data_IF_855604224130
#
_entry.id   IF_855604224130
#
_cell.length_a   1.000
_cell.length_b   1.000
_cell.length_c   1.000
_cell.angle_alpha   90.00
_cell.angle_beta   90.00
_cell.angle_gamma   90.00
#
_symmetry.space_group_name_H-M   'P 1'
#
loop_
_entity.id
_entity.type
_entity.pdbx_description
1 polymer ?
#
# COMPACT_ATOMS: atom_id res chain seq x y z
N UNK A 1 -13.69 4.32 -26.75
CA UNK A 1 -12.93 3.87 -26.04
C UNK A 1 -13.68 2.73 -24.30
N UNK A 2 -13.93 2.30 -24.10
CA UNK A 2 -15.03 1.63 -23.18
C UNK A 2 -14.61 0.43 -21.63
N UNK A 3 -13.09 -0.27 -22.84
CA UNK A 3 -12.46 -1.46 -22.47
C UNK A 3 -11.44 -0.99 -21.22
N UNK A 4 -10.45 -0.39 -21.12
CA UNK A 4 -9.48 0.23 -20.30
C UNK A 4 -10.66 0.24 -18.41
N UNK A 5 -11.65 1.36 -18.51
CA UNK A 5 -11.98 1.47 -17.14
C UNK A 5 -12.60 -0.03 -16.02
N UNK A 6 -13.01 -0.79 -17.34
CA UNK A 6 -13.86 -2.00 -16.49
C UNK A 6 -12.85 -3.16 -16.00
N UNK A 7 -11.63 -3.00 -16.83
CA UNK A 7 -10.61 -4.18 -16.31
C UNK A 7 -9.93 -3.27 -14.93
N UNK A 8 -9.62 -1.82 -14.98
CA UNK A 8 -9.25 -1.06 -13.96
C UNK A 8 -9.99 -1.34 -12.71
N UNK A 9 -11.41 -0.91 -12.85
CA UNK A 9 -12.21 -1.36 -11.84
C UNK A 9 -12.19 -2.92 -11.35
N UNK A 10 -12.12 -4.26 -12.11
CA UNK A 10 -11.65 -5.56 -11.98
C UNK A 10 -10.94 -5.79 -10.75
N UNK A 11 -9.36 -5.01 -11.40
CA UNK A 11 -8.25 -4.80 -10.46
C UNK A 11 -8.41 -4.47 -8.82
N UNK A 12 -8.76 -3.30 -8.86
CA UNK A 12 -8.86 -2.42 -7.53
C UNK A 12 -9.97 -3.41 -6.82
N UNK A 13 -11.08 -4.12 -7.48
CA UNK A 13 -12.13 -5.26 -6.37
C UNK A 13 -11.35 -6.01 -6.15
N UNK A 14 -10.48 -6.61 -6.62
CA UNK A 14 -9.58 -7.84 -6.71
C UNK A 14 -8.48 -7.52 -5.38
N UNK A 15 -8.18 -6.47 -5.26
CA UNK A 15 -7.01 -6.13 -4.71
C UNK A 15 -8.29 -5.75 -3.42
N UNK A 16 -8.85 -4.98 -3.28
CA UNK A 16 -9.57 -4.71 -2.10
C UNK A 16 -9.83 -5.86 -1.68
N UNK A 17 -10.72 -7.25 -2.31
CA UNK A 17 -10.70 -8.53 -1.93
C UNK A 17 -9.99 -9.37 -0.83
N UNK A 18 -8.79 -9.26 -1.35
CA UNK A 18 -7.35 -9.87 -0.89
C UNK A 18 -7.28 -8.92 0.08
N UNK A 19 -7.23 -7.50 0.14
CA UNK A 19 -6.63 -6.61 1.70
C UNK A 19 -7.91 -6.68 2.17
N UNK A 20 -9.06 -7.26 2.86
CA UNK A 20 -10.13 -7.84 3.20
C UNK A 20 -9.62 -8.99 3.79
N UNK A 21 -9.52 -9.49 2.83
CA UNK A 21 -8.90 -11.11 3.31
C UNK A 21 -7.95 -11.24 4.21
N UNK A 22 -6.93 -10.54 4.33
CA UNK A 22 -6.00 -10.41 5.40
C UNK A 22 -5.97 -9.12 6.30
N UNK A 23 -7.47 -8.81 6.29
CA UNK A 23 -7.55 -7.82 7.14
C UNK A 23 -6.73 -6.60 6.85
N UNK A 24 -6.44 -6.06 6.16
CA UNK A 24 -5.53 -4.83 6.31
C UNK A 24 -6.40 -4.04 5.96
N UNK A 25 -5.91 -2.95 6.44
CA UNK A 25 -7.17 -1.66 6.90
C UNK A 25 -6.62 -0.21 5.65
N UNK A 26 -7.37 -0.64 4.80
CA UNK A 26 -6.99 0.15 3.39
C UNK A 26 -8.27 0.67 2.62
N UNK A 27 -8.80 1.87 3.50
CA UNK A 27 -10.60 2.23 3.51
C UNK A 27 -10.67 2.48 1.80
N UNK A 28 -9.11 3.37 1.43
CA UNK A 28 -8.79 4.51 0.29
C UNK A 28 -8.83 3.90 -1.05
N UNK A 29 -9.14 2.48 -1.28
CA UNK A 29 -8.43 1.36 -2.67
C UNK A 29 -9.75 2.26 -3.41
N UNK A 30 -9.81 2.57 -4.51
CA UNK A 30 -10.71 3.15 -5.14
C UNK A 30 -9.60 2.93 -7.02
N UNK A 31 -10.38 2.92 -7.99
CA UNK A 31 -10.20 3.27 -9.54
C UNK A 31 -10.61 4.60 -9.69
N UNK A 32 -9.52 5.31 -10.29
CA UNK A 32 -9.92 6.80 -10.57
C UNK A 32 -8.80 7.22 -11.93
N UNK A 33 -9.40 7.38 -13.14
CA UNK A 33 -9.16 8.00 -14.14
C UNK A 33 -7.78 6.62 -15.07
N UNK A 34 -7.98 5.23 -15.06
CA UNK A 34 -7.64 4.23 -15.49
C UNK A 34 -6.43 3.70 -14.54
N UNK A 35 -6.33 4.40 -13.27
CA UNK A 35 -5.15 4.35 -12.11
C UNK A 35 -6.26 3.81 -10.82
N UNK A 36 -5.30 3.09 -10.05
CA UNK A 36 -6.03 2.53 -8.67
C UNK A 36 -5.20 3.26 -7.43
N UNK A 37 -6.20 4.20 -6.84
CA UNK A 37 -5.04 5.36 -5.82
C UNK A 37 -5.80 3.58 -4.56
N UNK A 38 -4.70 3.31 -3.66
CA UNK A 38 -4.62 2.89 -2.36
C UNK A 38 -4.69 3.21 -1.50
N UNK A 39 -4.56 4.61 -1.28
CA UNK A 39 -5.41 5.58 -0.42
C UNK A 39 -4.08 5.66 0.95
N UNK A 40 -4.69 6.14 2.05
CA UNK A 40 -4.19 5.69 3.29
C UNK A 40 -4.16 4.57 4.24
N UNK A 41 -2.95 4.21 4.21
CA UNK A 41 -2.94 3.11 5.63
C UNK A 41 -2.06 3.33 6.78
N UNK A 42 -2.70 2.81 7.83
CA UNK A 42 -1.37 2.86 8.73
C UNK A 42 -0.04 2.45 9.00
N UNK A 43 0.83 2.80 9.26
CA UNK A 43 2.06 1.85 9.83
C UNK A 43 2.02 0.53 9.91
N UNK A 44 1.31 0.21 10.80
CA UNK A 44 1.28 -1.37 11.11
C UNK A 44 0.46 -2.19 9.83
N UNK A 45 -0.11 -1.39 8.56
CA UNK A 45 -0.96 -1.68 7.76
C UNK A 45 -0.18 -1.95 6.81
N UNK A 46 0.49 -1.05 6.77
CA UNK A 46 1.74 -1.17 5.46
C UNK A 46 2.84 -1.54 5.69
N UNK A 47 3.42 -2.03 6.91
CA UNK A 47 3.91 -3.20 7.27
C UNK A 47 3.87 -4.41 6.90
N UNK A 48 2.09 -4.84 7.46
CA UNK A 48 2.01 -6.06 6.88
C UNK A 48 1.82 -6.06 5.31
N UNK A 49 1.14 -5.39 4.58
CA UNK A 49 1.38 -5.50 2.63
C UNK A 49 2.65 -5.38 2.64
N UNK A 50 3.88 -4.99 3.17
CA UNK A 50 5.11 -4.95 3.10
C UNK A 50 5.40 -6.28 3.18
N UNK A 51 5.06 -6.87 4.13
CA UNK A 51 5.26 -8.27 4.32
C UNK A 51 4.82 -9.43 3.20
N UNK A 52 3.34 -9.16 2.96
CA UNK A 52 2.61 -10.02 2.03
C UNK A 52 3.23 -9.67 0.26
N UNK A 53 3.94 -8.99 0.47
CA UNK A 53 4.68 -8.20 -1.14
C UNK A 53 6.33 -9.52 -0.48
N UNK A 54 6.75 -9.83 0.41
CA UNK A 54 7.80 -11.00 0.67
C UNK A 54 8.76 -9.82 0.98
N UNK A 55 8.48 -8.59 1.96
CA UNK A 55 9.49 -7.90 2.21
C UNK A 55 9.47 -8.93 3.65
N UNK A 56 11.26 -8.96 4.24
CA UNK A 56 11.98 -9.46 5.17
C UNK A 56 11.19 -8.53 6.54
N UNK A 57 10.11 -9.31 7.38
CA UNK A 57 10.51 -8.53 8.63
C UNK A 57 11.47 -8.04 9.25
N UNK A 58 11.16 -6.48 9.71
CA UNK A 58 12.17 -6.14 10.53
C UNK A 58 12.18 -6.64 11.46
N UNK A 59 13.45 -6.94 12.41
CA UNK A 59 13.81 -7.96 13.71
C UNK A 59 12.43 -7.31 14.80
N UNK A 60 12.10 -8.58 15.38
CA UNK A 60 11.20 -7.86 16.42
C UNK A 60 11.40 -7.41 17.57
N UNK A 61 13.07 -7.55 18.10
CA UNK A 61 13.36 -6.53 19.06
C UNK A 61 13.42 -4.99 18.34
N UNK A 62 13.56 -4.73 16.97
CA UNK A 62 13.35 -3.36 16.26
C UNK A 62 11.68 -3.08 16.65
N UNK A 63 11.32 -3.82 16.78
CA UNK A 63 9.56 -3.61 16.19
C UNK A 63 9.26 -2.96 18.02
N UNK A 64 9.94 -3.46 19.19
CA UNK A 64 9.92 -3.56 20.48
C UNK A 64 9.99 -2.00 20.91
N UNK A 65 11.51 -1.78 20.70
CA UNK A 65 12.14 -1.08 20.79
C UNK A 65 11.76 1.02 20.34
N UNK A 66 11.37 1.02 18.96
CA UNK A 66 10.42 1.97 18.46
C UNK A 66 9.08 1.87 18.02
N UNK A 67 8.43 3.07 17.80
CA UNK A 67 7.52 2.78 16.93
C UNK A 67 7.69 3.05 15.84
N UNK A 68 6.72 1.93 14.80
CA UNK A 68 6.73 1.52 12.91
C UNK A 68 7.23 3.48 12.60
N UNK A 69 7.46 3.68 11.99
CA UNK A 69 8.24 4.90 11.57
C UNK A 69 7.43 5.22 9.91
N UNK A 70 6.72 6.06 10.06
CA UNK A 70 5.71 5.79 8.47
C UNK A 70 6.67 5.88 7.41
N UNK A 71 7.92 6.68 7.76
CA UNK A 71 9.15 6.73 6.39
C UNK A 71 9.53 5.26 6.21
N UNK A 72 9.84 4.88 7.42
CA UNK A 72 10.88 4.04 7.21
C UNK A 72 9.62 2.68 7.09
N UNK A 73 8.42 2.62 6.65
CA UNK A 73 8.04 1.47 6.27
C UNK A 73 6.68 1.52 5.05
N UNK A 74 7.04 3.16 4.89
CA UNK A 74 6.64 3.54 3.02
C UNK A 74 7.93 3.25 2.19
N UNK A 75 9.34 3.06 2.79
CA UNK A 75 9.86 2.84 1.69
C UNK A 75 10.19 1.29 1.99
N UNK A 76 10.07 0.69 3.10
CA UNK A 76 9.74 -0.71 2.77
C UNK A 76 8.87 -1.66 2.06
N UNK A 77 7.95 -0.55 2.20
CA UNK A 77 6.92 -1.12 1.22
C UNK A 77 7.21 -0.65 -0.54
N UNK A 78 7.61 0.50 -0.70
CA UNK A 78 8.02 0.33 -2.08
C UNK A 78 9.05 -0.75 -2.36
N UNK A 79 9.92 -0.67 -1.98
CA UNK A 79 10.68 -1.72 -2.15
C UNK A 79 10.23 -3.27 -2.08
N UNK A 80 9.83 -3.29 -1.76
CA UNK A 80 8.59 -4.81 -1.63
C UNK A 80 7.81 -4.88 -3.16
N UNK A 81 7.67 -3.74 -2.93
CA UNK A 81 6.28 -3.67 -4.01
C UNK A 81 7.07 -3.61 -5.59
N UNK A 82 8.17 -2.68 -5.57
CA UNK A 82 9.09 -3.10 -6.80
C UNK A 82 9.53 -4.52 -6.78
N UNK A 83 9.80 -5.21 -5.90
CA UNK A 83 10.45 -6.33 -6.14
C UNK A 83 9.32 -7.18 -6.28
N UNK A 84 8.31 -7.58 -6.59
CA UNK A 84 6.77 -8.22 -6.48
C UNK A 84 6.09 -7.86 -7.84
N UNK A 85 6.37 -6.36 -7.80
CA UNK A 85 5.53 -6.11 -9.60
C UNK A 85 6.70 -5.98 -10.79
N UNK A 86 7.76 -6.34 -10.44
CA UNK A 86 9.25 -6.47 -11.12
C UNK A 86 9.58 -5.13 -11.93
N UNK A 87 10.18 -4.35 -10.87
CA UNK A 87 10.32 -2.84 -11.27
C UNK A 87 9.48 -1.77 -11.33
N UNK A 88 8.11 -1.60 -10.96
CA UNK A 88 7.35 -0.58 -10.59
C UNK A 88 7.43 -0.16 -9.55
N UNK A 89 7.22 1.39 -9.37
CA UNK A 89 7.63 2.26 -8.45
C UNK A 89 6.29 2.50 -7.79
N UNK A 90 6.02 2.00 -6.62
CA UNK A 90 5.15 2.83 -5.94
C UNK A 90 5.08 3.87 -5.33
N UNK A 91 4.36 5.14 -5.42
CA UNK A 91 4.73 6.35 -4.49
C UNK A 91 3.80 6.19 -3.25
N UNK A 92 4.72 6.52 -2.48
CA UNK A 92 4.36 6.34 -0.83
C UNK A 92 4.57 7.55 -0.22
N UNK A 93 4.08 8.66 0.04
CA UNK A 93 3.97 9.95 0.76
C UNK A 93 3.85 9.75 2.37
N UNK A 94 4.37 9.99 3.28
CA UNK A 94 3.72 10.10 4.42
C UNK A 94 3.19 11.76 4.35
N UNK A 95 1.77 11.27 4.78
CA UNK A 95 0.82 12.50 5.49
C UNK A 95 1.33 12.72 6.47
N UNK A 96 2.21 13.27 7.15
CA UNK A 96 2.18 14.57 8.26
C UNK A 96 0.73 15.28 8.24
N UNK A 97 0.69 15.44 9.50
CA UNK A 97 -0.91 15.64 9.88
C UNK A 97 -0.94 17.79 9.31
N UNK A 98 -1.11 17.59 8.45
CA UNK A 98 -1.19 19.05 7.82
C UNK A 98 -2.44 19.58 8.59
N UNK A 99 -2.31 20.34 9.73
CA UNK A 99 -2.93 21.47 10.34
C UNK A 99 -4.51 21.19 10.85
N UNK A 100 -3.82 20.20 11.52
CA UNK A 100 -4.63 20.54 13.11
C UNK A 100 -3.87 20.77 14.65
N UNK A 101 -4.11 21.42 15.53
CA UNK A 101 -3.26 21.34 16.87
C UNK A 101 -3.93 20.31 17.65
N UNK A 102 -3.47 19.09 16.96
CA UNK A 102 -3.93 18.10 17.79
C UNK A 102 -2.69 17.22 18.19
N UNK A 103 -2.03 16.84 18.83
CA UNK A 103 -0.98 16.25 19.31
C UNK A 103 -0.83 14.72 19.27
N UNK A 104 -1.92 14.29 19.02
CA UNK A 104 -2.12 12.88 18.83
C UNK A 104 -2.53 12.38 17.17
N UNK A 105 -2.25 13.18 16.35
CA UNK A 105 -2.49 12.65 15.11
C UNK A 105 -0.86 12.34 14.47
N UNK A 106 -1.22 10.64 14.48
CA UNK A 106 -0.20 9.81 14.20
C UNK A 106 0.04 10.04 12.66
N UNK A 107 1.93 10.11 12.23
CA UNK A 107 2.24 10.34 10.48
C UNK A 107 1.38 9.01 10.06
N UNK A 108 0.90 9.02 8.79
CA UNK A 108 0.47 7.84 8.11
C UNK A 108 0.50 7.94 6.62
N UNK A 109 1.00 6.43 6.51
CA UNK A 109 1.60 6.48 4.86
C UNK A 109 0.58 6.54 4.31
N UNK A 110 0.57 7.34 2.85
CA UNK A 110 -0.26 7.70 2.00
C UNK A 110 0.19 6.65 1.06
N UNK A 111 -0.07 6.10 0.37
CA UNK A 111 -0.12 5.07 -0.81
C UNK A 111 -0.71 5.36 -1.77
N UNK A 112 -0.12 5.89 -3.06
CA UNK A 112 -0.90 6.90 -3.80
C UNK A 112 -1.59 5.86 -4.87
N UNK A 113 -1.23 6.55 -6.28
CA UNK A 113 -2.35 5.89 -7.20
C UNK A 113 -1.22 4.45 -8.19
N UNK A 114 -1.28 3.71 -8.12
CA UNK A 114 -0.72 2.43 -9.21
C UNK A 114 -1.66 2.06 -10.14
N UNK A 115 -0.99 2.08 -11.86
CA UNK A 115 -1.79 1.60 -12.79
C UNK A 115 -2.09 -0.08 -12.75
N UNK A 116 -2.76 0.12 -14.16
CA UNK A 116 -3.62 -1.16 -14.19
C UNK A 116 -2.35 -2.22 -14.28
N UNK A 117 -1.15 -2.12 -14.92
CA UNK A 117 -0.54 -3.06 -15.13
C UNK A 117 0.40 -3.60 -13.84
N UNK A 118 0.67 -2.25 -13.63
CA UNK A 118 1.28 -3.24 -11.60
C UNK A 118 0.69 -3.88 -10.62
N UNK A 119 -1.05 -3.13 -10.63
CA UNK A 119 -2.24 -4.15 -9.93
C UNK A 119 -2.09 -5.05 -10.52
N UNK A 120 -2.25 -5.39 -11.51
CA UNK A 120 -2.29 -7.31 -12.12
C UNK A 120 -1.18 -7.79 -12.14
N UNK A 121 0.02 -7.50 -12.45
CA UNK A 121 0.90 -7.84 -11.61
C UNK A 121 1.19 -8.19 -10.03
N UNK A 122 0.57 -7.07 -9.02
CA UNK A 122 1.07 -7.34 -7.99
C UNK A 122 -0.40 -8.65 -7.47
N UNK A 123 -1.66 -8.76 -8.34
CA UNK A 123 -2.28 -9.83 -8.26
C UNK A 123 -1.83 -11.17 -8.69
N UNK A 124 -1.23 -10.98 -9.31
CA UNK A 124 -0.36 -12.01 -10.19
C UNK A 124 0.99 -12.62 -9.36
N UNK A 125 1.22 -12.02 -8.78
CA UNK A 125 2.38 -12.42 -7.91
C UNK A 125 2.40 -13.29 -7.03
N UNK A 126 2.80 -14.18 -7.11
CA UNK A 126 2.98 -16.01 -6.34
C UNK A 126 2.76 -15.86 -4.77
N UNK A 127 3.00 -14.65 -4.68
CA UNK A 127 2.49 -14.27 -3.18
C UNK A 127 1.67 -14.06 -2.71
N UNK A 128 0.43 -13.09 -2.98
CA UNK A 128 -0.86 -12.82 -2.70
C UNK A 128 -1.65 -14.19 -2.75
#
# INVERSE_FOLDING_TARGET
>A
MRTGTKRTLKAARTLRDIVDAYRLDLPGIQARDGRIALGSASPATAERLARLLGATPPDPDALAAAPLDADRVGERLRLAFAAATGGDALDVHVQEAEAAPAPDVEPVPALGSIDVTAARRLVAAPRF
#
